data_IF_187458976092
#
_entry.id   IF_187458976092
#
_cell.length_a   1.000
_cell.length_b   1.000
_cell.length_c   1.000
_cell.angle_alpha   90.00
_cell.angle_beta   90.00
_cell.angle_gamma   90.00
#
_symmetry.space_group_name_H-M   'P 1'
#
loop_
_entity.id
_entity.type
_entity.pdbx_description
1 polymer ?
#
# COMPACT_ATOMS: atom_id res chain seq x y z
N UNK A 1 -0.61 19.16 2.72
CA UNK A 1 -0.79 17.78 3.06
C UNK A 1 -0.23 17.05 1.85
N UNK A 2 0.49 15.97 2.04
CA UNK A 2 1.18 15.02 0.93
C UNK A 2 -0.11 14.08 0.94
N UNK A 3 -0.07 13.61 -0.46
CA UNK A 3 -0.34 12.46 -1.36
C UNK A 3 0.62 11.67 -1.76
N UNK A 4 -0.06 10.41 -1.87
CA UNK A 4 0.77 9.58 -2.23
C UNK A 4 -0.27 8.48 -3.26
N UNK A 5 0.44 8.35 -4.24
CA UNK A 5 -0.37 7.40 -5.22
C UNK A 5 -0.25 6.06 -4.76
N UNK A 6 -1.10 5.42 -5.06
CA UNK A 6 -0.80 3.80 -4.69
C UNK A 6 -1.12 3.10 -6.08
N UNK A 7 0.16 2.30 -6.02
CA UNK A 7 -0.46 1.44 -7.06
C UNK A 7 -0.86 0.08 -6.86
N UNK A 8 -1.62 -0.55 -7.83
CA UNK A 8 -2.39 -1.56 -7.38
C UNK A 8 -2.54 -2.82 -8.48
N UNK A 9 -1.56 -3.91 -8.42
CA UNK A 9 -1.24 -4.59 -9.54
C UNK A 9 -1.84 -6.37 -9.23
N UNK A 10 -2.87 -6.58 -10.24
CA UNK A 10 -3.34 -7.87 -10.16
C UNK A 10 -2.96 -8.81 -10.65
N UNK A 11 -2.28 -10.01 -9.76
CA UNK A 11 -1.77 -11.16 -9.82
C UNK A 11 -2.50 -12.52 -9.64
N UNK A 12 -1.80 -13.52 -9.94
CA UNK A 12 -2.91 -15.11 -10.56
C UNK A 12 -3.45 -15.06 -9.06
N UNK A 13 -3.00 -14.73 -7.82
CA UNK A 13 -3.14 -15.33 -6.83
C UNK A 13 -3.79 -14.26 -5.68
N UNK A 14 -4.27 -12.45 -6.23
CA UNK A 14 -4.20 -12.02 -5.26
C UNK A 14 -4.11 -10.45 -6.05
N UNK A 15 -3.86 -9.25 -5.29
CA UNK A 15 -3.51 -8.04 -5.68
C UNK A 15 -2.66 -7.92 -4.60
N UNK A 16 -1.25 -6.90 -5.74
CA UNK A 16 -0.76 -6.44 -4.51
C UNK A 16 -0.53 -4.22 -5.02
N UNK A 17 -0.18 -4.30 -3.44
CA UNK A 17 -0.14 -2.62 -3.41
C UNK A 17 0.82 -2.24 -3.04
N UNK A 18 1.57 -0.80 -3.56
CA UNK A 18 2.50 -0.21 -2.81
C UNK A 18 2.19 1.37 -2.74
N UNK A 19 2.97 2.35 -2.69
CA UNK A 19 3.08 3.73 -2.78
C UNK A 19 3.97 4.31 -3.48
N UNK A 20 3.88 4.87 -4.34
CA UNK A 20 4.98 5.76 -5.37
C UNK A 20 5.40 6.47 -4.19
N UNK A 21 6.82 6.62 -4.39
CA UNK A 21 7.39 7.95 -3.89
C UNK A 21 8.14 7.49 -2.10
N UNK A 22 7.60 6.54 -1.82
CA UNK A 22 8.27 5.97 -0.67
C UNK A 22 9.02 5.27 -1.11
N UNK A 23 10.60 5.70 -0.60
CA UNK A 23 11.47 4.95 0.05
C UNK A 23 11.81 3.50 1.03
N UNK A 24 11.58 2.82 0.65
CA UNK A 24 11.45 1.39 1.26
C UNK A 24 10.11 0.17 0.89
N UNK A 25 9.97 -0.63 1.39
CA UNK A 25 9.53 -1.77 1.08
C UNK A 25 8.17 -1.47 1.89
N UNK A 26 7.03 -0.55 1.54
CA UNK A 26 5.64 -0.39 2.17
C UNK A 26 4.93 -1.34 0.97
N UNK A 27 4.23 -2.44 1.05
CA UNK A 27 4.27 -3.44 0.04
C UNK A 27 2.99 -4.15 0.98
N UNK A 28 1.69 -4.29 0.39
CA UNK A 28 0.44 -4.86 0.92
C UNK A 28 -0.11 -5.92 0.34
N UNK A 29 -0.45 -6.62 0.30
CA UNK A 29 -1.55 -7.75 -0.69
C UNK A 29 -3.23 -7.81 0.39
N UNK A 30 -3.59 -8.78 -1.08
CA UNK A 30 -4.88 -8.41 -0.43
C UNK A 30 -5.56 -9.66 -1.55
N UNK A 31 -6.83 -10.67 -0.96
CA UNK A 31 -7.49 -11.06 -2.41
C UNK A 31 -8.19 -10.42 -3.27
N UNK A 32 -8.47 -9.08 -3.01
CA UNK A 32 -9.57 -8.52 -3.06
C UNK A 32 -8.48 -6.85 -3.53
N UNK A 33 -9.20 -6.35 -4.42
CA UNK A 33 -8.31 -5.32 -5.32
C UNK A 33 -9.07 -4.01 -3.50
N UNK A 34 -10.23 -3.97 -2.74
CA UNK A 34 -10.55 -3.30 -1.55
C UNK A 34 -9.83 -3.52 -0.78
N UNK A 35 -9.38 -5.17 -0.17
CA UNK A 35 -8.44 -5.85 0.80
C UNK A 35 -7.02 -4.98 0.75
N UNK A 36 -6.62 -5.24 -1.07
CA UNK A 36 -5.02 -4.77 -0.55
C UNK A 36 -5.06 -3.31 -0.28
N UNK A 37 -6.22 -2.30 -1.15
CA UNK A 37 -6.41 -0.99 -1.10
C UNK A 37 -6.51 -0.65 0.45
N UNK A 38 -6.92 -1.27 1.26
CA UNK A 38 -7.21 -1.10 2.75
C UNK A 38 -5.94 -1.99 3.68
N UNK A 39 -5.05 -2.53 3.11
CA UNK A 39 -4.06 -3.01 4.07
C UNK A 39 -2.78 -2.30 3.58
N UNK A 40 -2.79 -1.36 2.35
CA UNK A 40 -1.59 -0.40 1.93
C UNK A 40 -1.77 0.71 2.71
N UNK A 41 -3.36 1.30 2.39
CA UNK A 41 -3.27 2.57 3.70
C UNK A 41 -3.16 2.20 4.86
N UNK A 42 -3.35 1.15 5.45
CA UNK A 42 -3.14 1.13 6.88
C UNK A 42 -1.80 1.01 7.20
N UNK A 43 -0.94 0.21 6.35
CA UNK A 43 0.57 0.24 6.31
C UNK A 43 1.50 1.68 5.93
N UNK A 44 0.57 2.27 5.36
CA UNK A 44 1.62 3.88 5.14
C UNK A 44 0.94 4.41 6.58
N UNK A 45 0.08 4.33 7.08
CA UNK A 45 -0.40 4.97 8.73
C UNK A 45 0.63 4.85 9.62
N UNK A 46 0.99 3.19 9.17
CA UNK A 46 2.07 3.11 10.72
C UNK A 46 3.26 3.82 10.33
N UNK A 47 3.39 3.60 9.11
CA UNK A 47 4.71 4.08 8.39
C UNK A 47 4.91 5.85 8.86
N UNK A 48 3.58 6.49 8.50
CA UNK A 48 4.14 7.91 8.84
C UNK A 48 3.99 7.97 9.98
N UNK A 49 3.62 7.09 11.13
CA UNK A 49 3.30 7.55 12.76
C UNK A 49 4.59 6.76 13.16
N UNK A 50 5.60 6.08 12.79
CA UNK A 50 6.86 5.63 13.08
C UNK A 50 7.52 6.84 12.41
N UNK A 51 8.09 7.18 11.29
CA UNK A 51 9.23 8.01 10.95
C UNK A 51 8.63 9.24 10.10
N UNK A 52 7.61 9.83 10.51
CA UNK A 52 6.78 10.62 10.47
C UNK A 52 6.47 11.97 9.36
#
# INVERSE_FOLDING_TARGET
>A
MKQFRIIIEKHSDGYVAYPLGIKGAVVSEGDTYEEALANVKSAIRGYIEVFG
#
